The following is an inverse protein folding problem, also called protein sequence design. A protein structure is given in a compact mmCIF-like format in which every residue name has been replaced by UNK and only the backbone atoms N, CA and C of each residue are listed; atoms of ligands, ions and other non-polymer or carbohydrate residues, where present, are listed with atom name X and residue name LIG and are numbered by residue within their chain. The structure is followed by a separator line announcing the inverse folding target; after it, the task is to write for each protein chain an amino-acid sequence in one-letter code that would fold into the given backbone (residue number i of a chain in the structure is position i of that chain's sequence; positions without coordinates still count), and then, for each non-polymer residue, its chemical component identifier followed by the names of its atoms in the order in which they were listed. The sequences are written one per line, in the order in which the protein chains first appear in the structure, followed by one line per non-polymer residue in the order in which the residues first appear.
data_IF_024056921372
#
_entry.id   IF_024056921372
#
_cell.length_a   1.000
_cell.length_b   1.000
_cell.length_c   1.000
_cell.angle_alpha   90.00
_cell.angle_beta   90.00
_cell.angle_gamma   90.00
#
_symmetry.space_group_name_H-M   'P 1'
#
loop_
_entity.id
_entity.type
_entity.pdbx_description
1 polymer ?
#
# COMPACT_ATOMS: atom_id res chain seq x y z
N UNK A 1 -3.21 18.90 -6.10
CA UNK A 1 -3.02 17.36 -5.25
C UNK A 1 -4.87 17.27 -4.70
N UNK A 2 -5.33 16.41 -5.36
CA UNK A 2 -6.72 15.46 -4.65
C UNK A 2 -7.16 16.05 -3.18
N UNK A 3 -7.73 16.30 -2.36
CA UNK A 3 -8.26 16.53 -1.29
C UNK A 3 -8.76 15.52 -0.61
N UNK A 4 -9.45 14.32 -1.26
CA UNK A 4 -9.87 13.45 -1.11
C UNK A 4 -9.85 12.41 -1.93
N UNK A 5 -9.19 10.96 -1.65
CA UNK A 5 -8.96 9.93 -2.56
C UNK A 5 -10.16 8.50 -1.92
N UNK A 6 -10.51 8.22 -3.37
CA UNK A 6 -12.01 7.44 -3.04
C UNK A 6 -11.07 5.94 -3.06
N UNK A 7 -11.27 5.40 -2.42
CA UNK A 7 -11.28 3.94 -1.84
C UNK A 7 -12.04 2.74 -2.93
N UNK A 8 -11.96 1.93 -3.49
CA UNK A 8 -13.12 1.16 -4.18
C UNK A 8 -13.66 -0.30 -2.97
N UNK A 9 -14.77 -0.42 -3.47
CA UNK A 9 -15.20 -1.08 -2.44
C UNK A 9 -14.53 -2.68 -2.66
N UNK A 10 -14.04 -2.88 -3.56
CA UNK A 10 -13.61 -3.96 -4.08
C UNK A 10 -11.75 -4.38 -3.35
N UNK A 11 -11.47 -3.09 -2.29
CA UNK A 11 -10.53 -3.16 -1.78
C UNK A 11 -10.77 -3.98 -0.50
N UNK A 12 -11.80 -4.41 -0.04
CA UNK A 12 -12.43 -5.51 1.17
C UNK A 12 -12.48 -6.41 0.89
N UNK A 13 -12.87 -6.89 -0.13
CA UNK A 13 -12.85 -8.09 -0.88
C UNK A 13 -11.95 -8.84 -1.49
N UNK A 14 -10.72 -8.30 -1.05
CA UNK A 14 -9.05 -8.55 -1.20
C UNK A 14 -9.05 -10.04 -0.96
N UNK A 15 -8.48 -11.08 -1.11
CA UNK A 15 -8.20 -12.30 -0.35
C UNK A 15 -6.65 -11.88 0.95
N UNK A 16 -6.05 -11.08 0.35
CA UNK A 16 -4.90 -10.54 1.14
C UNK A 16 -5.40 -9.69 2.18
N UNK A 17 -6.30 -8.73 2.01
CA UNK A 17 -6.90 -7.39 3.11
C UNK A 17 -7.58 -8.51 3.87
N UNK A 18 -8.34 -9.18 3.56
CA UNK A 18 -9.39 -10.33 4.86
C UNK A 18 -8.54 -11.05 4.94
N UNK A 19 -7.44 -11.65 4.89
CA UNK A 19 -5.98 -12.09 6.07
C UNK A 19 -5.57 -11.80 7.11
N UNK A 20 -5.38 -10.61 6.51
CA UNK A 20 -4.62 -8.79 7.66
C UNK A 20 -5.13 -8.86 8.89
N UNK A 21 -4.19 -8.75 10.00
CA UNK A 21 -5.01 -7.74 10.82
C UNK A 21 -5.44 -6.79 10.98
N UNK A 22 -6.19 -6.05 12.32
CA UNK A 22 -6.70 -4.27 11.81
C UNK A 22 -5.80 -3.86 11.80
N UNK A 23 -4.38 -3.76 12.63
CA UNK A 23 -3.36 -2.69 11.99
C UNK A 23 -2.88 -2.73 11.00
N UNK A 24 -2.94 -4.31 10.38
CA UNK A 24 -2.28 -4.74 9.55
C UNK A 24 -3.12 -3.44 7.85
N UNK A 25 -4.32 -3.99 8.09
CA UNK A 25 -5.27 -2.88 7.07
C UNK A 25 -4.91 -1.98 7.20
N UNK A 26 -5.29 -1.13 8.51
CA UNK A 26 -4.95 0.21 8.77
C UNK A 26 -4.21 1.30 7.71
N UNK A 27 -2.70 -0.05 8.23
CA UNK A 27 -1.59 0.77 7.50
C UNK A 27 -1.23 0.38 6.43
N UNK A 28 -1.78 -0.45 5.86
CA UNK A 28 -2.08 -0.47 4.35
C UNK A 28 -2.86 0.54 3.48
N UNK A 29 -3.53 0.45 4.16
CA UNK A 29 -4.92 1.72 3.64
C UNK A 29 -3.79 3.05 3.91
N UNK A 30 -3.12 3.24 4.83
CA UNK A 30 -2.36 4.84 4.76
C UNK A 30 -1.44 4.67 3.98
N UNK A 31 -0.89 3.67 3.58
CA UNK A 31 0.07 3.62 2.46
C UNK A 31 -0.21 4.45 1.15
N UNK A 32 -1.97 3.65 1.11
CA UNK A 32 -2.26 4.42 -0.14
C UNK A 32 -2.67 5.15 -0.39
N UNK A 33 -3.09 6.26 1.05
CA UNK A 33 -3.66 7.13 1.05
C UNK A 33 -3.08 8.62 1.52
N UNK A 34 -1.67 8.30 2.15
CA UNK A 34 -1.45 9.37 2.51
C UNK A 34 -1.00 10.36 1.88
N UNK A 35 -0.58 11.38 2.71
CA UNK A 35 -0.48 12.77 1.70
C UNK A 35 0.89 12.36 0.85
N UNK A 36 1.70 11.79 1.07
CA UNK A 36 3.13 11.76 0.49
C UNK A 36 2.74 10.84 -0.88
N UNK A 37 1.49 10.00 -0.94
CA UNK A 37 1.42 9.28 -2.03
C UNK A 37 1.59 9.93 -3.71
N UNK A 38 1.53 9.35 -4.46
CA UNK A 38 1.29 9.54 -5.72
C UNK A 38 0.40 8.51 -6.36
N UNK A 39 -0.15 9.11 -7.65
CA UNK A 39 -1.44 8.42 -8.33
C UNK A 39 -0.69 6.77 -9.13
N UNK A 40 0.25 7.05 -8.94
CA UNK A 40 1.58 5.77 -9.40
C UNK A 40 2.17 4.95 -8.43
N UNK A 41 1.38 4.73 -7.21
CA UNK A 41 1.85 4.15 -6.03
C UNK A 41 3.69 4.15 -5.67
N UNK A 42 4.27 4.79 -5.95
CA UNK A 42 5.45 5.18 -6.15
C UNK A 42 5.88 6.88 -5.19
N UNK A 43 6.51 6.80 -4.11
CA UNK A 43 6.73 7.89 -3.34
C UNK A 43 7.53 8.09 -2.23
N UNK A 44 8.55 9.14 -1.79
CA UNK A 44 9.14 8.99 -0.82
C UNK A 44 8.72 8.78 0.62
N UNK A 45 9.24 8.15 1.40
CA UNK A 45 8.33 7.67 2.43
C UNK A 45 9.58 7.70 3.78
N UNK A 46 8.69 8.56 4.74
CA UNK A 46 10.01 8.86 5.97
C UNK A 46 9.30 7.72 7.03
N UNK A 47 10.26 7.17 7.59
CA UNK A 47 9.63 6.01 8.69
C UNK A 47 9.23 7.09 9.99
N UNK A 48 9.42 8.13 10.50
CA UNK A 48 9.19 9.16 12.05
C UNK A 48 7.92 9.09 11.25
N UNK A 49 7.81 10.13 10.45
CA UNK A 49 6.40 10.46 10.10
C UNK A 49 5.12 9.55 9.56
N UNK A 50 5.59 8.38 9.30
CA UNK A 50 4.70 7.21 9.53
C UNK A 50 4.00 7.03 10.79
N UNK A 51 5.45 6.67 11.57
CA UNK A 51 5.17 6.43 12.93
C UNK A 51 4.51 7.00 13.61
N UNK A 52 4.52 8.90 13.52
CA UNK A 52 3.84 9.48 14.62
C UNK A 52 2.64 9.46 13.58
N UNK A 53 2.24 9.35 12.65
CA UNK A 53 0.83 9.72 11.61
C UNK A 53 -0.31 8.37 11.92
N UNK A 54 0.30 7.36 12.17
CA UNK A 54 -0.23 6.40 12.81
C UNK A 54 -0.22 5.50 13.83
N UNK A 55 0.53 5.86 15.01
CA UNK A 55 0.40 6.00 16.21
C UNK A 55 1.37 4.74 17.01
N UNK A 56 1.87 3.73 15.42
CA UNK A 56 3.01 3.00 16.09
C UNK A 56 4.61 3.32 16.48
N UNK A 57 5.01 2.74 16.90
CA UNK A 57 6.39 2.59 17.22
C UNK A 57 7.34 2.20 15.64
N UNK A 58 8.37 3.12 15.59
CA UNK A 58 9.27 3.29 14.39
C UNK A 58 9.65 1.79 13.84
N UNK A 59 9.75 0.66 15.43
CA UNK A 59 10.19 -0.66 15.17
C UNK A 59 8.74 -1.58 14.48
N UNK A 60 7.21 -1.33 14.65
CA UNK A 60 6.57 -2.27 14.30
C UNK A 60 6.26 -1.60 13.00
N UNK A 61 6.56 0.04 12.87
CA UNK A 61 6.56 0.26 11.28
C UNK A 61 7.31 -0.57 10.61
N UNK A 62 8.41 -0.38 10.75
CA UNK A 62 9.88 -1.80 9.90
C UNK A 62 9.13 -2.64 9.66
N UNK A 63 8.71 -3.44 10.92
CA UNK A 63 8.33 -4.83 11.01
C UNK A 63 6.93 -5.08 9.95
N UNK A 64 6.08 -4.52 9.98
CA UNK A 64 5.03 -4.34 8.98
C UNK A 64 5.80 -4.16 7.45
N UNK A 65 6.28 -3.19 7.11
CA UNK A 65 6.83 -2.90 6.36
C UNK A 65 7.68 -4.31 5.35
N UNK A 66 8.52 -4.70 6.48
CA UNK A 66 9.30 -5.96 6.28
C UNK A 66 7.85 -7.26 5.73
N UNK A 67 6.91 -7.31 6.29
CA UNK A 67 5.95 -8.29 5.91
C UNK A 67 5.05 -8.32 4.63
N UNK A 68 4.91 -7.11 3.97
CA UNK A 68 4.44 -6.62 2.94
C UNK A 68 5.58 -6.66 1.68
N UNK A 69 6.30 -6.44 2.43
CA UNK A 69 7.56 -6.73 1.00
C UNK A 69 7.82 -8.48 1.06
N UNK A 70 7.75 -9.34 2.01
CA UNK A 70 7.68 -10.42 2.23
C UNK A 70 6.17 -11.18 1.22
N UNK A 71 5.41 -10.50 1.73
CA UNK A 71 4.12 -10.55 0.68
C UNK A 71 4.01 -10.20 -0.96
N UNK A 72 4.89 -9.84 -1.23
CA UNK A 72 5.56 -9.24 -2.52
C UNK A 72 4.58 -7.84 -3.20
N UNK A 73 3.75 -7.37 -2.23
CA UNK A 73 2.59 -5.88 -2.60
C UNK A 73 3.37 -4.52 -1.99
N UNK A 74 4.60 -4.81 -1.53
CA UNK A 74 5.26 -3.05 -1.54
C UNK A 74 6.44 -3.91 -2.07
N UNK A 75 7.42 -2.70 -2.39
CA UNK A 75 8.75 -2.70 -2.41
C UNK A 75 9.08 -1.29 -1.93
N UNK A 76 10.26 -1.60 -1.15
CA UNK A 76 10.66 -0.54 -0.29
C UNK A 76 12.43 -0.48 -0.66
N UNK A 77 13.01 0.79 -0.71
CA UNK A 77 13.99 0.91 -0.74
C UNK A 77 14.72 1.73 0.22
N UNK A 78 15.73 1.34 1.23
CA UNK A 78 16.18 2.08 2.58
C UNK A 78 17.11 2.76 1.92
N UNK A 79 17.79 3.07 1.05
CA UNK A 79 18.55 4.14 0.45
C UNK A 79 17.62 5.43 0.02
N UNK A 80 17.12 5.42 -0.81
CA UNK A 80 16.28 6.15 -1.37
C UNK A 80 15.22 6.29 -0.29
N UNK A 81 14.75 5.73 0.80
CA UNK A 81 13.51 5.92 1.64
C UNK A 81 11.99 6.31 0.19
N UNK A 82 12.51 4.93 -0.04
CA UNK A 82 11.59 4.91 -1.46
C UNK A 82 10.56 3.83 -1.04
N UNK A 83 8.82 4.15 -1.23
CA UNK A 83 8.42 3.30 -1.11
C UNK A 83 7.53 3.19 -2.71
N UNK A 84 7.26 1.68 -3.17
CA UNK A 84 6.87 1.61 -4.47
C UNK A 84 5.41 0.24 -4.16
N UNK A 85 4.24 0.68 -4.48
CA UNK A 85 3.05 -0.26 -3.98
C UNK A 85 3.22 -0.90 -5.16
N UNK A 86 3.11 -2.54 -5.00
CA UNK A 86 2.92 -3.72 -6.22
C UNK A 86 1.46 -3.36 -7.23
N UNK A 87 1.19 -3.88 -7.98
CA UNK A 87 -0.01 -3.70 -8.44
C UNK A 87 -0.91 -2.84 -8.09
N UNK A 88 -0.75 -1.72 -8.12
CA UNK A 88 -1.87 0.00 -7.66
C UNK A 88 -2.77 -0.25 -9.20
N UNK A 89 -2.72 -0.82 -9.99
CA UNK A 89 -3.63 -0.63 -11.15
C UNK A 89 -3.41 -2.26 -11.78
N UNK A 90 -4.67 -3.05 -11.31
CA UNK A 90 -4.87 -4.75 -12.44
C UNK A 90 -4.58 -4.15 -13.62
N UNK A 91 -4.29 -4.81 -14.81
CA UNK A 91 -4.55 -4.66 -15.96
C UNK A 91 -5.81 -4.47 -16.34
N UNK A 92 -5.95 -3.24 -16.95
CA UNK A 92 -7.72 -3.59 -16.78
C UNK A 92 -7.76 -4.10 -18.32
N UNK A 93 -8.44 -5.39 -18.31
CA UNK A 93 -9.40 -6.31 -19.38
C UNK A 93 -8.51 -6.82 -20.21
N UNK A 94 -7.37 -8.31 -19.89
CA UNK A 94 -7.40 -9.20 -21.12
C UNK A 94 -8.65 -10.05 -21.07
N UNK A 95 -9.78 -10.22 -20.96
CA UNK A 95 -10.63 -11.05 -21.02
C UNK A 95 -11.51 -10.95 -22.45
N UNK A 96 -11.10 -10.43 -23.17
CA UNK A 96 -11.26 -9.88 -24.75
C UNK A 96 -11.06 -10.54 -25.67
N UNK A 97 -9.88 -11.91 -25.40
CA UNK A 97 -9.22 -13.09 -27.08
C UNK A 97 -10.03 -14.36 -26.59
N UNK A 98 -11.57 -14.61 -26.23
CA UNK A 98 -11.49 -16.08 -25.89
C UNK A 98 -13.07 -16.38 -26.92
N UNK A 99 -12.81 -15.49 -27.48
CA UNK A 99 -14.36 -15.78 -28.74
C UNK A 99 -13.98 -15.76 -29.95
N UNK A 100 -13.43 -16.38 -30.45
CA UNK A 100 -12.96 -17.70 -31.87
C UNK A 100 -13.21 -18.87 -31.86
#
# INVERSE_FOLDING_TARGET
MAKYRSIMVDFWRDNFIVKLSFEEKSFYQYLMNNPGSSQCGIYSFSLPVAAFETGLSNGRVMELIEKFVADEKILYDEKTEEIMIVNYSPPKRCELLGQY
#
